data_IF_557687688337
#
_entry.id   IF_557687688337
#
_cell.length_a   1.000
_cell.length_b   1.000
_cell.length_c   1.000
_cell.angle_alpha   90.00
_cell.angle_beta   90.00
_cell.angle_gamma   90.00
#
_symmetry.space_group_name_H-M   'P 1'
#
loop_
_entity.id
_entity.type
_entity.pdbx_description
1 polymer ?
#
# COMPACT_ATOMS: atom_id res chain seq x y z
N UNK A 1 32.42 13.96 -9.50
CA UNK A 1 31.43 13.00 -9.88
C UNK A 1 30.99 12.37 -8.87
N UNK A 2 31.82 11.86 -8.03
CA UNK A 2 30.82 10.87 -6.92
C UNK A 2 29.90 11.64 -5.28
N UNK A 3 30.21 13.01 -5.44
CA UNK A 3 29.69 14.17 -4.65
C UNK A 3 27.90 13.86 -4.94
N UNK A 4 27.97 14.27 -6.28
CA UNK A 4 26.48 14.63 -7.03
C UNK A 4 26.07 12.67 -6.62
N UNK A 5 26.93 12.27 -6.98
CA UNK A 5 26.13 10.70 -6.93
C UNK A 5 25.96 10.18 -5.43
N UNK A 6 26.29 10.65 -4.51
CA UNK A 6 26.10 9.99 -3.10
C UNK A 6 24.82 10.98 -2.57
N UNK A 7 24.37 12.20 -3.57
CA UNK A 7 23.34 12.75 -3.24
C UNK A 7 22.07 12.39 -3.39
N UNK A 8 22.29 11.98 -5.10
CA UNK A 8 21.28 11.35 -5.56
C UNK A 8 20.64 9.78 -4.87
N UNK A 9 21.67 8.85 -4.33
CA UNK A 9 21.32 7.97 -3.44
C UNK A 9 20.44 8.60 -1.63
N UNK A 10 20.86 9.44 -1.80
CA UNK A 10 20.25 10.33 -0.37
C UNK A 10 18.84 10.99 -0.77
N UNK A 11 18.54 11.32 -2.02
CA UNK A 11 17.75 11.28 -2.61
C UNK A 11 16.46 10.46 -2.64
N UNK A 12 17.21 9.24 -3.41
CA UNK A 12 16.94 7.81 -3.33
C UNK A 12 15.82 7.65 -2.03
N UNK A 13 16.67 7.44 -1.07
CA UNK A 13 16.46 6.79 0.14
C UNK A 13 15.38 7.57 0.69
N UNK A 14 15.11 9.15 0.40
CA UNK A 14 14.13 9.57 1.29
C UNK A 14 12.67 9.86 0.26
N UNK A 15 13.02 9.42 -1.12
CA UNK A 15 11.51 9.20 -1.80
C UNK A 15 11.25 7.80 -1.34
N UNK A 16 11.84 6.82 -1.02
CA UNK A 16 11.91 5.64 -0.68
C UNK A 16 10.80 5.51 0.84
N UNK A 17 11.28 6.26 1.92
CA UNK A 17 11.01 6.61 3.22
C UNK A 17 10.12 7.12 2.92
N UNK A 18 9.17 8.43 1.94
CA UNK A 18 8.50 9.51 1.58
C UNK A 18 6.95 8.12 1.23
N UNK A 19 7.25 7.26 0.33
CA UNK A 19 6.58 6.46 -0.12
C UNK A 19 6.08 5.32 1.10
N UNK A 20 7.02 4.65 1.92
CA UNK A 20 6.62 4.50 3.21
C UNK A 20 5.81 4.66 4.04
N UNK A 21 6.29 5.77 4.19
CA UNK A 21 5.67 7.03 5.37
C UNK A 21 4.05 7.35 4.64
N UNK A 22 4.08 7.47 3.41
CA UNK A 22 2.57 7.65 2.58
C UNK A 22 1.78 6.81 2.73
N UNK A 23 2.39 5.34 2.87
CA UNK A 23 1.60 3.84 2.96
C UNK A 23 0.94 3.40 4.07
N UNK A 24 1.71 3.98 5.45
CA UNK A 24 1.37 3.72 6.87
C UNK A 24 0.67 4.91 7.47
N UNK A 25 0.68 6.35 6.69
CA UNK A 25 0.59 7.24 7.55
C UNK A 25 -0.97 7.92 6.72
N UNK A 26 -1.03 7.92 5.28
CA UNK A 26 -2.17 7.77 4.90
C UNK A 26 -3.30 7.28 4.97
N UNK A 27 -3.80 6.23 5.86
CA UNK A 27 -5.49 6.16 6.16
C UNK A 27 -5.40 7.01 7.15
N UNK A 28 -4.51 7.89 8.08
CA UNK A 28 -4.75 8.71 9.23
C UNK A 28 -5.60 9.68 8.19
N UNK A 29 -5.11 10.21 7.57
CA UNK A 29 -5.48 10.86 6.19
C UNK A 29 -6.42 11.00 5.82
N UNK A 30 -7.49 9.81 5.50
CA UNK A 30 -8.53 9.38 4.38
C UNK A 30 -8.23 8.82 3.25
N UNK A 31 -6.90 8.45 3.12
CA UNK A 31 -6.30 7.41 1.76
C UNK A 31 -6.83 6.04 2.15
N UNK A 32 -7.61 5.81 1.54
CA UNK A 32 -8.01 4.15 0.75
C UNK A 32 -6.81 3.71 0.18
N UNK A 33 -6.33 2.10 0.89
CA UNK A 33 -5.81 1.52 -0.28
C UNK A 33 -6.05 -0.10 -0.07
N UNK A 34 -7.47 -0.06 0.09
CA UNK A 34 -8.15 -1.39 0.40
C UNK A 34 -8.15 -1.65 -0.81
N UNK A 35 -8.72 -2.98 -1.69
CA UNK A 35 -8.73 -3.47 -2.87
C UNK A 35 -10.22 -3.68 -3.03
N UNK A 36 -11.04 -3.00 -3.88
CA UNK A 36 -12.55 -2.76 -4.25
C UNK A 36 -12.95 -4.19 -3.62
N UNK A 37 -13.52 -4.17 -2.99
CA UNK A 37 -14.44 -5.88 -2.02
C UNK A 37 -15.63 -6.11 -3.44
N UNK A 38 -15.56 -7.17 -3.84
CA UNK A 38 -16.72 -8.02 -4.66
C UNK A 38 -17.30 -8.77 -3.47
N UNK A 39 -18.98 -8.93 -3.52
CA UNK A 39 -19.58 -9.62 -2.77
C UNK A 39 -19.68 -10.98 -3.70
N UNK A 40 -19.03 -12.15 -3.49
CA UNK A 40 -19.56 -13.53 -3.96
C UNK A 40 -20.82 -13.94 -3.39
N UNK A 41 -21.44 -14.84 -3.80
CA UNK A 41 -22.75 -15.93 -2.79
C UNK A 41 -22.65 -16.49 -4.21
N UNK A 42 -22.67 -18.06 -3.10
CA UNK A 42 -23.06 -19.13 -3.87
C UNK A 42 -23.90 -19.90 -2.79
N UNK A 43 -25.01 -20.42 -3.71
CA UNK A 43 -25.84 -20.99 -2.98
C UNK A 43 -25.75 -22.13 -2.35
N UNK A 44 -25.74 -22.74 -1.10
CA UNK A 44 -24.79 -23.69 -0.35
C UNK A 44 -26.28 -24.62 -0.16
N UNK A 45 -25.96 -25.77 -0.50
CA UNK A 45 -27.08 -26.85 -0.33
C UNK A 45 -27.01 -27.85 1.33
N UNK A 46 -27.97 -27.56 2.19
CA UNK A 46 -27.79 -28.52 3.07
C UNK A 46 -28.25 -29.53 3.55
N UNK A 47 -28.03 -30.44 3.34
CA UNK A 47 -28.52 -31.86 3.71
C UNK A 47 -28.78 -31.65 4.90
N UNK A 48 -30.17 -31.52 5.74
CA UNK A 48 -30.20 -31.67 7.00
C UNK A 48 -31.40 -33.07 6.92
N UNK A 49 -30.77 -34.38 7.52
CA UNK A 49 -31.39 -35.66 7.99
C UNK A 49 -32.49 -35.01 9.39
#
# INVERSE_FOLDING_TARGET
MGKLFKFLIYILCLAIIGVIGFAYLGPWFGADFSAPQTEIREPVVLHAD
#
